data_IF_129412550617
#
_entry.id   IF_129412550617
#
_cell.length_a   1.000
_cell.length_b   1.000
_cell.length_c   1.000
_cell.angle_alpha   90.00
_cell.angle_beta   90.00
_cell.angle_gamma   90.00
#
_symmetry.space_group_name_H-M   'P 1'
#
loop_
_entity.id
_entity.type
_entity.pdbx_description
1 polymer ?
#
# COMPACT_ATOMS: atom_id res chain seq x y z
N UNK A 1 -8.04 32.75 -3.02
CA UNK A 1 -6.62 33.61 -2.99
C UNK A 1 -5.74 32.08 -2.49
N UNK A 2 -4.79 32.12 -3.37
CA UNK A 2 -3.67 31.45 -3.03
C UNK A 2 -2.30 31.88 -1.87
N UNK A 3 -2.47 30.87 -1.29
CA UNK A 3 -0.82 30.77 -0.37
C UNK A 3 -0.44 29.64 -0.47
N UNK A 4 0.01 28.83 -1.15
CA UNK A 4 1.55 27.72 -0.86
C UNK A 4 2.97 28.29 -0.25
N UNK A 5 2.75 27.97 0.81
CA UNK A 5 4.18 28.47 2.03
C UNK A 5 4.84 26.85 2.03
N UNK A 6 5.37 26.55 1.36
CA UNK A 6 6.36 25.53 1.18
C UNK A 6 7.66 25.42 1.79
N UNK A 7 7.51 25.02 3.05
CA UNK A 7 8.98 24.81 3.93
C UNK A 7 10.27 24.41 2.93
N UNK A 8 10.65 25.09 2.70
CA UNK A 8 12.60 24.78 2.48
C UNK A 8 13.58 24.64 3.63
N UNK A 9 14.14 23.99 3.93
CA UNK A 9 15.33 23.74 4.62
C UNK A 9 16.60 24.45 4.03
N UNK A 10 17.37 25.09 4.30
CA UNK A 10 18.12 25.89 2.70
C UNK A 10 19.46 25.23 3.83
N UNK A 11 20.48 24.75 2.85
CA UNK A 11 21.45 23.54 3.06
C UNK A 11 22.55 24.76 3.27
N UNK A 12 22.18 26.03 2.21
CA UNK A 12 23.15 27.53 1.92
C UNK A 12 24.31 27.23 3.33
N UNK A 13 23.91 27.40 3.99
CA UNK A 13 24.20 28.18 5.36
C UNK A 13 25.72 27.72 5.74
N UNK A 14 25.88 26.13 5.48
CA UNK A 14 27.32 25.10 5.75
C UNK A 14 28.64 25.26 4.89
N UNK A 15 28.39 25.90 3.91
CA UNK A 15 29.22 25.82 2.66
C UNK A 15 29.79 27.26 2.75
N UNK A 16 29.32 28.41 3.47
CA UNK A 16 29.77 29.66 3.59
C UNK A 16 31.71 29.89 4.24
N UNK A 17 31.38 29.09 5.61
CA UNK A 17 32.37 29.49 6.34
C UNK A 17 33.83 28.56 6.31
N UNK A 18 33.79 27.98 4.87
CA UNK A 18 35.05 27.39 4.72
C UNK A 18 35.55 27.85 3.94
N UNK A 19 34.76 28.98 3.38
CA UNK A 19 35.93 29.79 2.25
C UNK A 19 37.04 30.85 2.46
N UNK A 20 36.92 31.70 3.77
CA UNK A 20 37.20 32.39 4.41
C UNK A 20 38.94 32.48 4.86
N UNK A 21 39.97 31.55 4.82
CA UNK A 21 40.67 30.60 5.76
C UNK A 21 41.83 31.07 4.72
N UNK A 22 41.85 31.43 2.96
CA UNK A 22 42.78 30.86 2.52
C UNK A 22 43.19 31.51 1.18
N UNK A 23 43.42 33.10 1.66
CA UNK A 23 44.02 34.19 0.76
C UNK A 23 44.91 34.43 1.47
N UNK A 24 46.01 34.59 1.11
CA UNK A 24 47.50 35.44 1.26
C UNK A 24 49.16 34.91 0.68
N UNK A 25 49.32 36.02 0.07
CA UNK A 25 50.62 36.15 -0.75
C UNK A 25 50.70 35.33 -1.86
N UNK A 26 51.20 36.97 -3.12
CA UNK A 26 51.07 36.37 -4.40
C UNK A 26 52.63 36.11 -4.89
N UNK A 27 52.52 35.76 -6.06
CA UNK A 27 53.55 36.03 -7.08
C UNK A 27 52.81 35.06 -8.40
N UNK A 28 53.49 35.93 -9.23
CA UNK A 28 52.84 36.18 -10.90
C UNK A 28 52.88 35.16 -11.77
N UNK A 29 53.40 34.08 -11.42
CA UNK A 29 53.21 32.81 -11.57
C UNK A 29 52.03 31.58 -10.98
N UNK A 30 51.25 32.55 -9.60
CA UNK A 30 49.94 31.60 -9.26
C UNK A 30 48.87 32.18 -9.75
N UNK A 31 48.56 33.00 -10.54
CA UNK A 31 47.72 33.47 -11.38
C UNK A 31 47.06 32.74 -12.47
N UNK A 32 47.86 32.09 -13.54
CA UNK A 32 48.01 31.32 -14.38
C UNK A 32 47.82 29.83 -14.26
N UNK A 33 48.03 29.35 -13.11
CA UNK A 33 47.76 27.74 -12.85
C UNK A 33 46.94 28.24 -11.72
N UNK A 34 46.42 28.89 -10.95
CA UNK A 34 44.88 29.33 -9.77
C UNK A 34 43.97 29.57 -11.04
N UNK A 35 44.24 30.26 -12.31
CA UNK A 35 42.79 30.57 -13.34
C UNK A 35 42.69 28.93 -14.40
N UNK A 36 43.75 28.48 -14.45
CA UNK A 36 43.61 26.74 -15.12
C UNK A 36 43.15 25.76 -14.04
N UNK A 37 43.45 25.90 -13.12
CA UNK A 37 42.62 25.12 -11.93
C UNK A 37 41.08 25.41 -11.47
N UNK A 38 41.15 26.84 -11.42
CA UNK A 38 39.16 27.66 -11.73
C UNK A 38 38.85 27.01 -12.79
N UNK A 39 39.23 27.54 -14.12
CA UNK A 39 38.70 27.22 -15.33
C UNK A 39 38.77 25.93 -15.36
N UNK A 40 39.50 24.68 -14.85
CA UNK A 40 39.36 23.21 -14.50
C UNK A 40 38.27 22.91 -13.36
N UNK A 41 38.23 23.34 -12.61
CA UNK A 41 37.22 23.34 -11.23
C UNK A 41 35.66 24.21 -11.92
N UNK A 42 35.65 25.00 -12.65
CA UNK A 42 34.03 25.42 -13.28
C UNK A 42 33.81 24.54 -14.32
N UNK A 43 34.72 24.16 -15.24
CA UNK A 43 34.07 22.96 -15.88
C UNK A 43 33.92 21.84 -15.24
N UNK A 44 34.76 21.54 -14.42
CA UNK A 44 34.42 20.26 -13.42
C UNK A 44 32.57 20.26 -13.07
N UNK A 45 32.47 21.39 -12.46
CA UNK A 45 31.24 22.01 -12.41
C UNK A 45 30.25 22.43 -12.75
N UNK A 46 30.51 22.85 -14.20
CA UNK A 46 29.03 23.05 -15.23
C UNK A 46 29.25 21.39 -15.73
N UNK A 47 29.96 20.29 -15.72
CA UNK A 47 29.79 18.91 -16.01
C UNK A 47 28.78 18.35 -15.07
N UNK A 48 29.32 18.26 -13.71
CA UNK A 48 28.34 17.44 -12.64
C UNK A 48 27.23 18.44 -12.62
N UNK A 49 27.03 19.58 -12.76
CA UNK A 49 25.64 20.34 -13.00
C UNK A 49 24.62 19.77 -14.23
N UNK A 50 25.84 19.68 -15.16
CA UNK A 50 24.79 18.81 -16.21
C UNK A 50 24.34 17.79 -16.12
N UNK A 51 25.61 16.45 -15.68
CA UNK A 51 25.20 14.98 -15.32
C UNK A 51 23.83 15.34 -14.13
N UNK A 52 23.37 16.35 -13.12
CA UNK A 52 22.97 16.12 -12.29
C UNK A 52 21.55 16.43 -12.99
N UNK A 53 21.63 17.60 -13.83
CA UNK A 53 20.14 17.69 -14.53
C UNK A 53 19.73 16.58 -15.58
N UNK A 54 21.11 15.80 -16.33
CA UNK A 54 20.53 14.23 -16.95
C UNK A 54 19.83 13.53 -15.77
N UNK A 55 20.58 13.58 -15.16
CA UNK A 55 20.05 12.20 -13.90
C UNK A 55 18.37 12.63 -13.08
N UNK A 56 18.21 14.55 -13.18
CA UNK A 56 16.97 14.74 -12.92
C UNK A 56 15.71 14.31 -14.50
N UNK A 57 16.21 14.96 -15.16
CA UNK A 57 15.46 14.82 -16.59
C UNK A 57 14.72 13.05 -16.77
N UNK A 58 16.14 12.21 -16.12
CA UNK A 58 15.78 10.79 -16.64
C UNK A 58 14.55 10.37 -15.67
N UNK A 59 15.32 11.10 -14.16
CA UNK A 59 14.15 10.72 -13.41
C UNK A 59 12.37 11.04 -13.24
N UNK A 60 12.35 12.58 -14.00
CA UNK A 60 10.97 12.92 -14.45
C UNK A 60 10.31 12.17 -15.48
N UNK A 61 10.85 11.98 -16.53
CA UNK A 61 10.43 11.39 -17.73
C UNK A 61 10.43 9.47 -17.00
N UNK A 62 10.95 9.33 -16.67
CA UNK A 62 10.76 7.91 -15.90
C UNK A 62 9.82 7.21 -15.70
N UNK A 63 9.83 5.84 -16.41
CA UNK A 63 8.10 5.05 -16.14
C UNK A 63 8.28 3.57 -15.57
N UNK A 64 7.74 3.15 -14.56
CA UNK A 64 7.88 1.91 -14.18
C UNK A 64 7.41 0.53 -15.52
N UNK A 65 6.01 1.41 -16.41
CA UNK A 65 5.73 0.44 -17.43
C UNK A 65 5.09 1.38 -18.64
N UNK A 66 5.32 0.72 -19.70
CA UNK A 66 4.89 1.57 -21.03
C UNK A 66 3.02 1.02 -21.33
N UNK A 67 2.16 0.04 -20.60
CA UNK A 67 1.13 -0.76 -20.51
C UNK A 67 0.45 -0.14 -19.86
N UNK A 68 -0.97 0.42 -19.97
CA UNK A 68 -2.20 1.07 -19.12
C UNK A 68 -3.03 0.01 -18.61
N UNK A 69 -4.05 0.74 -17.86
CA UNK A 69 -5.02 -0.68 -17.33
C UNK A 69 -6.01 -0.79 -18.47
N UNK A 70 -5.66 0.07 -19.42
CA UNK A 70 -6.98 -0.48 -20.48
C UNK A 70 -6.13 -1.47 -21.22
N UNK A 71 -5.25 -1.62 -21.85
CA UNK A 71 -4.16 -2.52 -22.60
C UNK A 71 -4.71 -4.12 -21.95
N UNK A 72 -4.44 -3.83 -20.28
CA UNK A 72 -4.55 -5.03 -19.73
C UNK A 72 -5.93 -5.41 -19.30
N UNK A 73 -6.82 -4.46 -19.74
CA UNK A 73 -8.41 -5.57 -19.80
C UNK A 73 -9.16 -5.23 -20.78
N UNK A 74 -10.21 -5.83 -20.51
CA UNK A 74 -11.22 -6.66 -21.52
C UNK A 74 -12.49 -6.61 -21.05
N UNK A 75 -13.98 -6.79 -21.96
CA UNK A 75 -14.92 -6.87 -21.74
C UNK A 75 -15.38 -7.95 -21.57
N UNK A 76 -15.88 -8.37 -20.96
CA UNK A 76 -16.07 -9.92 -20.83
C UNK A 76 -17.95 -9.53 -20.02
N UNK A 77 -18.83 -10.72 -20.44
CA UNK A 77 -20.40 -10.34 -20.10
C UNK A 77 -20.63 -9.14 -19.80
N UNK A 78 -20.34 -7.99 -20.59
CA UNK A 78 -21.03 -6.45 -20.11
C UNK A 78 -20.15 -5.29 -19.37
N UNK A 79 -18.78 -6.42 -18.91
CA UNK A 79 -17.96 -6.06 -17.73
C UNK A 79 -16.64 -6.07 -18.12
N UNK A 80 -15.73 -5.34 -17.44
CA UNK A 80 -14.58 -5.49 -17.65
C UNK A 80 -13.88 -5.82 -16.80
N UNK A 81 -13.09 -6.90 -17.20
CA UNK A 81 -11.71 -7.88 -16.44
C UNK A 81 -11.01 -7.56 -16.96
N UNK A 82 -10.15 -9.06 -16.12
CA UNK A 82 -8.36 -9.23 -17.12
C UNK A 82 -8.55 -9.56 -18.01
N UNK A 83 -7.78 -9.26 -19.17
CA UNK A 83 -7.29 -9.97 -20.50
C UNK A 83 -6.93 -11.20 -20.24
N UNK A 84 -6.53 -12.12 -19.33
CA UNK A 84 -6.31 -13.30 -19.02
C UNK A 84 -7.66 -13.99 -18.25
N UNK A 85 -8.48 -15.22 -18.50
CA UNK A 85 -9.72 -15.40 -18.07
C UNK A 85 -9.01 -16.34 -16.65
N UNK A 86 -10.07 -16.07 -15.83
CA UNK A 86 -10.09 -16.72 -14.36
C UNK A 86 -9.00 -17.05 -13.61
N UNK A 87 -7.94 -15.86 -14.03
CA UNK A 87 -6.64 -15.60 -13.50
C UNK A 87 -6.43 -14.21 -11.59
N UNK A 88 -7.56 -13.26 -11.93
CA UNK A 88 -7.58 -12.29 -11.06
C UNK A 88 -8.94 -12.25 -10.22
N UNK A 89 -8.82 -12.43 -9.10
CA UNK A 89 -10.00 -12.63 -8.87
C UNK A 89 -10.61 -10.92 -7.60
N UNK A 90 -11.41 -10.28 -8.36
CA UNK A 90 -11.41 -8.87 -7.27
C UNK A 90 -13.33 -8.51 -6.63
N UNK A 91 -13.06 -8.94 -5.25
CA UNK A 91 -13.78 -8.42 -4.44
C UNK A 91 -14.09 -6.96 -4.27
N UNK A 92 -15.20 -6.96 -4.51
CA UNK A 92 -15.64 -5.21 -4.63
C UNK A 92 -16.23 -4.88 -3.31
N UNK A 93 -16.01 -3.49 -3.09
CA UNK A 93 -17.30 -2.98 -1.90
C UNK A 93 -18.21 -2.64 -2.71
N UNK A 94 -18.76 -1.92 -2.02
CA UNK A 94 -19.69 -1.01 -2.03
C UNK A 94 -20.23 0.47 -2.32
N UNK A 95 -18.49 0.71 -1.92
CA UNK A 95 -18.66 2.38 -2.55
C UNK A 95 -17.11 2.06 -2.87
N UNK A 96 -16.41 3.47 -3.16
CA UNK A 96 -15.24 3.78 -3.38
C UNK A 96 -14.74 4.93 -1.85
N UNK A 97 -13.69 5.57 -1.32
CA UNK A 97 -13.82 6.47 -0.43
C UNK A 97 -14.32 7.64 -0.69
N UNK A 98 -14.55 7.85 -2.08
CA UNK A 98 -15.10 9.26 -2.55
C UNK A 98 -16.62 9.40 -2.63
N UNK A 99 -17.33 8.03 -2.52
CA UNK A 99 -18.81 8.36 -2.48
C UNK A 99 -19.42 8.61 -0.95
N UNK A 100 -18.20 9.04 0.04
CA UNK A 100 -18.57 9.95 0.83
C UNK A 100 -19.31 11.37 1.07
N UNK A 101 -18.46 12.09 -0.34
CA UNK A 101 -18.75 13.30 -0.97
C UNK A 101 -20.09 13.44 -1.51
N UNK A 102 -20.92 12.45 -1.83
CA UNK A 102 -22.07 12.74 -1.87
C UNK A 102 -23.18 12.34 -0.87
N UNK A 103 -23.12 12.04 -0.08
CA UNK A 103 -23.99 11.83 1.20
C UNK A 103 -24.49 10.66 1.11
N UNK A 104 -24.31 9.73 -0.37
CA UNK A 104 -24.82 8.64 -0.53
C UNK A 104 -24.88 7.16 0.22
N UNK A 105 -24.11 7.23 1.14
CA UNK A 105 -23.31 6.42 2.00
C UNK A 105 -23.62 6.58 3.86
N UNK A 106 -24.37 6.49 3.87
CA UNK A 106 -24.71 6.29 5.30
C UNK A 106 -23.53 5.80 6.52
N UNK A 107 -22.57 5.20 5.80
CA UNK A 107 -21.80 4.18 6.39
C UNK A 107 -20.48 4.58 6.61
N UNK A 108 -20.27 5.96 5.87
CA UNK A 108 -18.75 6.88 5.87
C UNK A 108 -19.10 7.79 6.88
N UNK A 109 -18.25 8.80 7.61
CA UNK A 109 -18.09 9.99 8.58
C UNK A 109 -18.20 10.93 6.98
N UNK A 110 -18.94 12.27 7.56
CA UNK A 110 -19.34 13.39 7.09
C UNK A 110 -18.22 14.17 6.09
N UNK A 111 -16.80 14.05 6.58
CA UNK A 111 -15.89 14.88 6.95
C UNK A 111 -14.34 14.44 5.63
N UNK A 112 -14.62 13.24 5.70
CA UNK A 112 -13.45 12.14 5.21
C UNK A 112 -13.30 12.06 3.21
N UNK A 113 -12.22 12.88 3.07
CA UNK A 113 -12.30 13.07 1.43
C UNK A 113 -10.53 12.12 1.18
N UNK A 114 -10.21 11.75 2.02
CA UNK A 114 -8.94 11.22 1.46
C UNK A 114 -8.25 10.21 2.62
N UNK A 115 -8.68 9.27 2.84
CA UNK A 115 -8.80 8.00 3.51
C UNK A 115 -7.95 7.16 3.72
N UNK A 116 -7.37 6.98 1.50
CA UNK A 116 -6.58 6.19 1.47
C UNK A 116 -5.18 5.00 1.85
N UNK A 117 -4.57 6.55 2.41
CA UNK A 117 -3.50 5.95 3.16
C UNK A 117 -3.64 5.77 4.66
N UNK A 118 -4.91 5.73 5.27
CA UNK A 118 -5.32 4.80 6.25
C UNK A 118 -5.89 3.73 5.84
N UNK A 119 -6.84 3.76 5.12
CA UNK A 119 -7.49 2.23 3.87
C UNK A 119 -6.33 1.31 3.84
N UNK A 120 -5.37 2.18 3.39
CA UNK A 120 -4.05 0.89 2.67
C UNK A 120 -3.23 0.32 3.91
N UNK A 121 -3.01 1.42 4.81
CA UNK A 121 -2.08 0.95 6.10
C UNK A 121 -3.37 -0.19 6.80
N UNK A 122 -5.18 0.29 7.09
CA UNK A 122 -5.08 -0.58 8.04
C UNK A 122 -5.48 -2.21 7.40
N UNK A 123 -5.75 -2.10 5.86
CA UNK A 123 -5.91 -3.34 5.26
C UNK A 123 -4.54 -4.32 5.22
N UNK A 124 -3.22 -3.60 4.58
CA UNK A 124 -2.62 -4.04 5.03
C UNK A 124 -2.48 -5.31 6.40
N UNK A 125 -2.14 -4.30 7.54
CA UNK A 125 -2.28 -4.83 9.02
C UNK A 125 -3.11 -5.60 9.20
N UNK A 126 -4.35 -5.51 9.00
CA UNK A 126 -5.34 -6.68 9.44
C UNK A 126 -5.13 -7.81 8.36
N UNK A 127 -5.39 -7.45 6.95
CA UNK A 127 -5.43 -8.83 6.17
C UNK A 127 -4.30 -9.72 6.14
N UNK A 128 -3.19 -9.19 6.17
CA UNK A 128 -1.76 -9.85 6.21
C UNK A 128 -1.51 -10.64 7.37
N UNK A 129 -2.38 -10.12 8.42
CA UNK A 129 -2.22 -10.48 9.79
C UNK A 129 -2.80 -12.06 10.03
N UNK A 130 -3.88 -12.26 8.88
CA UNK A 130 -4.24 -13.65 8.41
C UNK A 130 -3.38 -15.21 8.44
N UNK A 131 -2.23 -14.54 7.90
CA UNK A 131 -0.82 -15.28 7.81
C UNK A 131 -1.17 -16.18 6.50
N UNK A 132 -2.30 -17.14 6.22
CA UNK A 132 -2.44 -18.20 5.47
C UNK A 132 -3.20 -18.10 4.44
N UNK A 133 -3.64 -18.18 3.59
CA UNK A 133 -4.76 -17.97 2.50
C UNK A 133 -6.30 -18.50 2.25
N UNK A 134 -5.80 -19.99 3.35
CA UNK A 134 -7.29 -20.42 3.51
C UNK A 134 -8.03 -19.64 5.10
N UNK A 135 -7.18 -18.65 5.50
CA UNK A 135 -8.08 -17.89 6.81
C UNK A 135 -8.40 -16.89 5.87
N UNK A 136 -7.87 -16.19 4.76
CA UNK A 136 -8.56 -15.07 3.85
C UNK A 136 -9.74 -15.87 3.10
N UNK A 137 -10.16 -17.43 3.20
CA UNK A 137 -11.61 -17.80 2.79
C UNK A 137 -12.42 -17.01 3.56
N UNK A 138 -12.62 -17.16 4.99
CA UNK A 138 -13.28 -16.45 5.90
C UNK A 138 -13.66 -15.08 5.92
N UNK A 139 -13.20 -14.49 5.39
CA UNK A 139 -13.47 -12.79 5.05
C UNK A 139 -13.34 -11.95 3.25
N UNK A 140 -13.22 -13.00 2.75
CA UNK A 140 -13.08 -12.73 1.11
C UNK A 140 -14.54 -12.71 0.38
N UNK A 141 -14.97 -11.70 0.90
CA UNK A 141 -16.40 -10.79 0.26
C UNK A 141 -16.57 -9.61 0.59
N UNK A 142 -17.35 -8.71 0.24
CA UNK A 142 -17.90 -7.59 -0.38
C UNK A 142 -18.29 -6.55 1.08
N UNK A 143 -18.36 -7.85 2.31
CA UNK A 143 -18.22 -7.05 3.83
C UNK A 143 -17.17 -6.92 4.40
N UNK A 144 -15.81 -7.54 3.94
CA UNK A 144 -14.46 -7.26 4.50
C UNK A 144 -14.33 -5.37 3.80
N UNK A 145 -14.47 -5.70 2.33
CA UNK A 145 -14.08 -4.18 1.83
C UNK A 145 -14.84 -3.05 2.42
N UNK A 146 -16.16 -3.26 2.93
CA UNK A 146 -16.75 -2.37 3.28
C UNK A 146 -16.43 -2.03 4.61
N UNK A 147 -16.42 -2.89 5.50
CA UNK A 147 -15.63 -2.97 6.78
C UNK A 147 -14.55 -1.81 6.81
N UNK A 148 -13.25 -2.54 6.19
CA UNK A 148 -12.17 -2.17 6.02
C UNK A 148 -12.14 -0.47 5.46
N UNK A 149 -13.16 0.26 4.80
CA UNK A 149 -13.02 1.16 4.20
C UNK A 149 -14.29 2.09 5.36
N UNK A 150 -15.03 1.59 5.82
CA UNK A 150 -15.91 2.30 6.93
C UNK A 150 -14.77 2.67 7.90
N UNK A 151 -14.23 1.57 8.53
CA UNK A 151 -13.37 2.01 9.79
C UNK A 151 -12.19 2.55 9.39
N UNK A 152 -11.50 2.54 8.52
CA UNK A 152 -10.32 3.71 7.14
C UNK A 152 -11.00 5.06 7.56
N UNK A 153 -11.88 5.08 6.97
CA UNK A 153 -12.83 6.97 6.98
C UNK A 153 -13.24 7.19 8.35
N UNK A 154 -13.88 6.33 9.69
CA UNK A 154 -13.84 7.03 10.62
C UNK A 154 -12.62 7.18 11.64
N UNK A 155 -12.07 6.14 11.92
CA UNK A 155 -10.55 6.31 12.60
C UNK A 155 -9.58 7.56 11.53
N UNK A 156 -9.53 7.67 10.26
CA UNK A 156 -9.11 9.06 9.98
C UNK A 156 -9.36 10.60 10.25
N UNK A 157 -11.21 10.39 10.37
CA UNK A 157 -11.35 11.33 10.89
C UNK A 157 -10.68 11.51 12.02
N UNK A 158 -11.66 11.44 12.89
CA UNK A 158 -11.30 11.06 14.78
C UNK A 158 -9.54 11.33 15.10
N UNK A 159 -8.68 10.60 14.50
CA UNK A 159 -7.31 10.84 15.17
C UNK A 159 -6.48 11.93 14.01
N UNK A 160 -7.20 12.48 13.14
CA UNK A 160 -6.63 13.82 12.66
C UNK A 160 -6.07 14.96 13.50
N UNK A 161 -6.69 15.06 14.63
CA UNK A 161 -5.83 15.72 15.40
C UNK A 161 -4.59 15.79 16.35
N UNK A 162 -4.70 14.47 16.44
CA UNK A 162 -3.45 13.76 16.95
C UNK A 162 -2.22 13.54 16.53
N UNK A 163 -2.71 13.49 14.94
CA UNK A 163 -1.29 13.61 14.03
C UNK A 163 -0.03 15.43 14.03
N UNK A 164 1.23 14.91 14.27
CA UNK A 164 2.05 15.86 14.35
C UNK A 164 1.92 17.10 13.35
N UNK A 165 1.55 16.94 12.29
CA UNK A 165 1.20 17.68 10.92
C UNK A 165 -0.28 18.11 10.74
N UNK A 166 -0.59 19.13 11.34
CA UNK A 166 -1.77 20.05 11.03
C UNK A 166 -2.46 20.10 9.30
N UNK A 167 -3.52 19.40 9.23
CA UNK A 167 -3.56 19.88 7.41
C UNK A 167 -2.91 18.95 6.78
N UNK A 168 -2.09 18.37 7.00
CA UNK A 168 -1.19 17.60 6.22
C UNK A 168 -1.98 16.12 6.58
N UNK A 169 -1.57 15.24 5.27
CA UNK A 169 -1.47 13.92 5.39
C UNK A 169 -0.90 13.15 6.04
N UNK A 170 -1.32 12.47 6.84
CA UNK A 170 -1.03 11.33 7.49
C UNK A 170 0.51 10.63 6.31
N UNK A 171 1.58 10.72 7.58
CA UNK A 171 2.21 9.86 7.64
C UNK A 171 2.10 8.08 7.82
N UNK A 172 2.41 7.04 7.44
CA UNK A 172 2.26 5.59 7.36
C UNK A 172 2.58 5.69 9.38
N UNK A 173 3.83 6.70 9.45
CA UNK A 173 4.41 6.45 10.88
C UNK A 173 3.13 6.84 12.24
N UNK A 174 2.64 8.27 11.38
CA UNK A 174 1.60 8.40 12.12
C UNK A 174 0.67 7.94 12.14
N UNK A 175 0.22 7.30 11.11
CA UNK A 175 -0.96 6.32 11.75
C UNK A 175 -0.65 4.63 12.51
N UNK A 176 0.61 4.50 12.25
CA UNK A 176 1.10 3.23 13.11
C UNK A 176 1.16 3.70 14.66
N UNK A 177 1.27 4.85 14.84
CA UNK A 177 1.43 5.40 16.09
C UNK A 177 0.02 5.92 16.73
N UNK A 178 -0.59 6.77 16.20
CA UNK A 178 -2.28 7.49 16.62
C UNK A 178 -2.86 6.17 16.21
N UNK A 179 -3.13 5.55 15.28
CA UNK A 179 -4.13 4.04 15.64
C UNK A 179 -3.42 2.93 16.41
N UNK A 180 -2.32 2.76 17.20
CA UNK A 180 -1.66 1.55 18.09
C UNK A 180 -1.16 0.29 17.65
N UNK A 181 -1.11 0.44 16.17
CA UNK A 181 -1.31 -0.61 15.22
C UNK A 181 -0.50 -1.98 15.38
N UNK A 182 1.10 -1.56 15.95
CA UNK A 182 1.71 -2.69 16.35
C UNK A 182 1.25 -3.44 17.49
N UNK A 183 0.38 -3.09 18.76
CA UNK A 183 0.15 -3.09 19.80
C UNK A 183 -0.90 -4.36 19.97
N UNK A 184 -1.50 -4.73 18.45
CA UNK A 184 -2.88 -4.92 18.25
C UNK A 184 -2.18 -6.20 17.72
N UNK A 185 -2.11 -6.01 16.36
CA UNK A 185 -1.68 -6.49 15.22
C UNK A 185 -0.25 -7.48 15.09
N UNK A 186 -0.04 -8.67 14.89
CA UNK A 186 1.04 -9.46 14.39
C UNK A 186 1.70 -8.80 13.64
N UNK A 187 0.99 -8.67 12.09
CA UNK A 187 1.44 -7.81 11.31
C UNK A 187 1.99 -5.90 11.30
N UNK A 188 3.03 -5.68 11.37
CA UNK A 188 3.75 -4.42 11.61
C UNK A 188 4.25 -3.91 10.24
N UNK A 189 3.83 -2.36 9.99
CA UNK A 189 4.62 -1.60 8.97
C UNK A 189 5.75 -1.37 9.24
N UNK A 190 6.97 -0.91 9.43
CA UNK A 190 8.31 -1.02 9.40
C UNK A 190 8.46 0.43 8.34
N UNK A 191 7.95 1.38 9.46
CA UNK A 191 8.10 2.92 8.74
C UNK A 191 9.35 3.57 8.39
N UNK A 192 10.26 2.62 9.53
CA UNK A 192 11.57 2.68 9.60
C UNK A 192 12.44 2.70 8.31
N UNK A 193 11.92 1.65 7.56
CA UNK A 193 12.97 0.69 6.60
C UNK A 193 12.22 1.20 5.53
N UNK A 194 11.07 2.62 5.10
CA UNK A 194 10.93 2.69 3.94
C UNK A 194 11.82 2.30 2.44
N UNK A 195 11.62 2.31 1.30
CA UNK A 195 12.38 2.53 0.36
C UNK A 195 11.88 3.85 -0.80
N UNK A 196 12.50 4.55 -1.04
CA UNK A 196 12.23 5.55 -1.72
C UNK A 196 12.15 5.12 -3.44
N UNK A 197 11.16 4.79 -4.03
CA UNK A 197 11.68 4.42 -5.62
C UNK A 197 11.19 5.63 -6.48
N UNK A 198 12.29 5.67 -7.70
CA UNK A 198 11.78 6.71 -8.94
C UNK A 198 11.30 5.70 -9.97
N UNK A 199 10.32 6.33 -11.13
CA UNK A 199 9.40 5.50 -11.84
C UNK A 199 10.29 4.67 -12.48
N UNK A 200 11.11 5.19 -13.13
CA UNK A 200 12.83 4.42 -13.82
C UNK A 200 13.13 3.46 -13.32
N UNK A 201 13.34 3.14 -11.74
CA UNK A 201 13.61 1.74 -11.07
C UNK A 201 12.85 0.50 -11.06
N UNK A 202 12.26 0.32 -12.49
CA UNK A 202 11.35 -0.97 -12.43
C UNK A 202 11.91 -2.23 -12.00
N UNK A 203 13.09 -2.58 -11.84
CA UNK A 203 13.76 -3.87 -11.85
C UNK A 203 14.14 -3.79 -10.41
N UNK A 204 14.15 -2.65 -9.68
CA UNK A 204 13.76 -2.76 -8.44
C UNK A 204 12.70 -2.91 -7.68
N UNK A 205 11.41 -2.70 -8.43
CA UNK A 205 10.40 -2.14 -8.00
C UNK A 205 9.33 -4.08 -8.14
N UNK A 206 10.26 -4.57 -9.31
CA UNK A 206 10.08 -5.90 -9.71
C UNK A 206 10.83 -6.80 -8.29
N UNK A 207 11.89 -6.77 -7.90
CA UNK A 207 12.58 -7.09 -6.61
C UNK A 207 11.40 -7.59 -5.51
N UNK A 208 11.18 -6.26 -5.48
CA UNK A 208 10.11 -5.82 -4.01
C UNK A 208 8.75 -6.90 -4.50
N UNK A 209 8.64 -7.06 -5.49
CA UNK A 209 7.16 -7.62 -5.47
C UNK A 209 7.58 -9.29 -5.63
N UNK A 210 8.41 -10.02 -6.32
CA UNK A 210 9.74 -11.28 -5.73
C UNK A 210 9.60 -11.43 -4.41
N UNK A 211 9.95 -10.66 -3.25
CA UNK A 211 10.20 -10.75 -2.08
C UNK A 211 8.67 -11.43 -1.44
N UNK A 212 7.53 -11.01 -1.76
CA UNK A 212 5.93 -11.27 -1.48
C UNK A 212 6.03 -13.07 -1.38
N UNK A 213 6.78 -13.49 -2.23
CA UNK A 213 6.63 -15.20 -2.90
C UNK A 213 8.31 -15.50 -2.41
N UNK A 214 8.76 -15.04 -1.77
CA UNK A 214 10.37 -15.85 -1.07
C UNK A 214 9.79 -16.67 0.04
N UNK A 215 10.78 -17.71 0.14
CA UNK A 215 10.92 -18.97 0.96
C UNK A 215 12.57 -18.42 1.28
N UNK A 216 12.26 -17.80 2.94
CA UNK A 216 13.64 -18.34 3.41
C UNK A 216 13.91 -19.80 3.56
N UNK A 217 15.03 -20.03 2.98
CA UNK A 217 15.34 -21.44 3.17
C UNK A 217 16.15 -21.71 4.86
N UNK A 218 15.16 -22.15 5.62
CA UNK A 218 16.46 -22.99 6.50
C UNK A 218 17.19 -22.98 7.28
N UNK A 219 17.09 -21.49 8.18
CA UNK A 219 17.53 -21.28 9.58
C UNK A 219 16.57 -22.08 10.48
N UNK A 220 17.43 -22.21 11.64
CA UNK A 220 16.46 -22.75 13.23
C UNK A 220 15.83 -21.79 13.49
N UNK A 221 16.67 -20.52 13.20
CA UNK A 221 15.98 -19.34 13.73
C UNK A 221 15.17 -18.04 12.92
N UNK A 222 14.74 -18.86 11.97
CA UNK A 222 13.88 -18.07 11.08
C UNK A 222 12.55 -17.81 11.71
N UNK A 223 12.04 -18.70 12.70
CA UNK A 223 10.82 -18.65 13.58
C UNK A 223 10.46 -17.02 14.22
N UNK A 224 11.94 -16.37 14.58
CA UNK A 224 11.83 -15.54 15.20
C UNK A 224 11.93 -14.21 14.36
N UNK A 225 12.10 -14.71 13.01
CA UNK A 225 12.42 -13.61 11.55
C UNK A 225 10.86 -12.92 11.48
N UNK A 226 10.88 -11.42 11.61
CA UNK A 226 9.83 -10.76 10.68
C UNK A 226 10.25 -10.42 9.09
N UNK A 227 9.01 -11.72 8.60
CA UNK A 227 9.39 -11.63 7.21
C UNK A 227 8.57 -10.51 6.57
N UNK A 228 9.15 -10.06 5.14
CA UNK A 228 8.32 -9.43 4.99
C UNK A 228 6.96 -10.17 4.22
N UNK A 229 5.80 -9.27 3.86
CA UNK A 229 4.31 -10.07 3.71
C UNK A 229 3.64 -9.10 3.02
N UNK A 230 4.16 -8.13 2.73
CA UNK A 230 3.33 -6.93 2.10
C UNK A 230 4.25 -5.49 1.48
N UNK A 231 3.43 -4.68 1.29
CA UNK A 231 4.05 -3.71 1.37
C UNK A 231 2.88 -2.42 1.35
N UNK A 232 3.10 -1.09 2.11
CA UNK A 232 2.31 -0.09 1.36
C UNK A 232 3.30 1.22 0.72
N UNK A 233 2.24 1.28 -0.24
CA UNK A 233 2.75 2.06 -1.83
C UNK A 233 2.23 3.72 -1.36
N UNK A 234 2.87 4.63 -1.20
CA UNK A 234 2.64 5.83 -1.50
C UNK A 234 3.23 6.35 -2.31
N UNK A 235 2.17 7.33 -3.65
CA UNK A 235 2.42 7.52 -4.81
C UNK A 235 2.00 9.21 -4.69
N UNK A 236 2.23 10.32 -4.36
CA UNK A 236 1.30 11.54 -4.27
C UNK A 236 0.67 11.05 -2.90
N UNK A 237 -0.84 11.63 -3.68
CA UNK A 237 -1.83 11.60 -2.90
C UNK A 237 -2.58 9.94 -2.96
N UNK A 238 -1.56 9.14 -3.54
CA UNK A 238 -2.30 7.73 -3.94
C UNK A 238 -1.68 6.86 -2.78
N UNK A 239 -2.27 6.02 -2.45
CA UNK A 239 -1.86 4.82 -1.83
C UNK A 239 -2.48 3.90 -2.08
N UNK A 240 -1.73 2.69 -2.07
CA UNK A 240 -1.98 1.35 -2.21
C UNK A 240 -0.81 -0.04 -1.25
N UNK A 241 -2.21 -1.22 -0.83
CA UNK A 241 -1.37 -1.65 -0.25
C UNK A 241 -1.06 -3.36 -1.08
N UNK A 242 0.20 -3.60 -0.82
CA UNK A 242 -0.02 -5.24 -1.31
C UNK A 242 0.50 -5.72 -0.37
N UNK A 243 0.55 -7.47 -0.43
CA UNK A 243 0.21 -8.15 0.68
C UNK A 243 0.21 -9.50 -0.17
N UNK A 244 0.96 -10.85 0.54
CA UNK A 244 0.99 -12.39 -0.05
C UNK A 244 0.73 -13.22 1.47
N UNK A 245 -0.26 -14.48 1.01
CA UNK A 245 -0.65 -14.82 2.23
C UNK A 245 -0.32 -16.52 1.56
N UNK A 246 0.67 -17.11 2.20
CA UNK A 246 1.30 -18.05 1.58
C UNK A 246 -0.11 -19.80 2.38
N UNK A 247 -0.16 -20.54 0.74
CA UNK A 247 -0.83 -21.83 1.50
C UNK A 247 -0.02 -22.82 1.52
N UNK A 248 -0.83 -23.43 2.85
CA UNK A 248 -0.18 -24.64 3.64
C UNK A 248 -0.44 -25.89 2.77
N UNK A 249 0.55 -25.82 1.77
CA UNK A 249 1.37 -27.13 0.72
C UNK A 249 2.21 -28.14 1.57
N UNK A 250 3.02 -27.49 2.28
CA UNK A 250 4.28 -27.94 2.66
C UNK A 250 3.74 -29.39 3.55
N UNK A 251 4.71 -30.16 3.47
CA UNK A 251 4.49 -31.43 3.68
C UNK A 251 3.41 -32.63 3.40
N UNK A 252 1.92 -32.31 2.57
CA UNK A 252 0.82 -32.83 2.12
C UNK A 252 0.99 -33.64 1.23
N UNK A 253 1.55 -34.90 1.14
CA UNK A 253 1.58 -36.07 0.63
C UNK A 253 0.57 -35.58 -1.25
N UNK A 254 -0.46 -35.55 -0.82
CA UNK A 254 -1.68 -35.27 -2.32
C UNK A 254 -1.47 -33.53 -2.71
N UNK A 255 -0.74 -32.66 -1.83
CA UNK A 255 -0.83 -30.83 -2.63
C UNK A 255 0.30 -31.59 -4.04
N UNK A 256 -0.78 -30.62 -4.90
CA UNK A 256 -0.49 -30.12 -5.99
C UNK A 256 0.78 -29.40 -6.72
N UNK A 257 0.96 -28.37 -5.41
CA UNK A 257 2.09 -27.39 -5.72
C UNK A 257 2.98 -28.10 -4.44
N UNK A 258 4.56 -27.52 -4.45
CA UNK A 258 5.29 -27.90 -3.52
C UNK A 258 5.56 -26.63 -2.93
N UNK A 259 5.22 -24.96 -3.27
CA UNK A 259 4.86 -23.93 -2.90
C UNK A 259 3.61 -23.53 -3.45
N UNK A 260 2.96 -22.27 -2.90
CA UNK A 260 1.36 -21.68 -3.38
C UNK A 260 1.41 -20.40 -2.55
N UNK A 261 1.19 -19.29 -3.00
CA UNK A 261 1.13 -17.87 -2.54
C UNK A 261 -0.48 -17.10 -3.09
N UNK A 262 -1.38 -16.53 -2.57
CA UNK A 262 -2.22 -15.42 -3.18
C UNK A 262 -1.55 -13.79 -2.44
N UNK A 263 -1.33 -13.34 -3.25
CA UNK A 263 -1.30 -11.99 -3.29
C UNK A 263 -2.17 -10.72 -4.32
N UNK A 264 -2.57 -10.25 -3.41
CA UNK A 264 -3.51 -9.09 -3.24
C UNK A 264 -2.86 -7.38 -3.56
N UNK A 265 -3.92 -6.87 -3.59
CA UNK A 265 -3.76 -5.32 -4.62
C UNK A 265 -5.28 -4.88 -3.61
N UNK A 266 -5.13 -3.49 -2.81
CA UNK A 266 -5.96 -3.15 -1.90
C UNK A 266 -6.01 -1.71 -2.28
N UNK A 267 -7.23 -1.59 -2.82
CA UNK A 267 -7.09 0.02 -3.76
C UNK A 267 -8.47 0.53 -3.01
N UNK A 268 -8.41 1.56 -2.62
CA UNK A 268 -9.86 2.49 -1.85
C UNK A 268 -10.54 2.90 -2.78
N UNK A 269 -9.88 3.84 -3.91
CA UNK A 269 -10.48 4.44 -5.17
C UNK A 269 -11.38 4.09 -6.45
N UNK A 270 -10.66 2.61 -6.63
CA UNK A 270 -11.82 1.94 -7.71
C UNK A 270 -11.46 2.37 -9.02
N UNK A 271 -9.45 2.60 -9.04
CA UNK A 271 -9.03 2.84 -10.06
C UNK A 271 -9.22 1.67 -11.22
N UNK A 272 -9.04 0.51 -10.72
CA UNK A 272 -9.19 -0.81 -11.60
C UNK A 272 -10.12 -1.12 -12.32
N UNK A 273 -10.05 -1.00 -13.55
CA UNK A 273 -11.29 -1.10 -14.71
C UNK A 273 -12.61 -2.43 -14.61
N UNK A 274 -11.78 -3.33 -13.67
CA UNK A 274 -12.45 -4.36 -13.25
C UNK A 274 -13.21 -4.08 -11.76
N UNK A 275 -12.87 -2.79 -11.32
CA UNK A 275 -13.49 -2.48 -10.03
C UNK A 275 -14.60 -1.90 -9.88
N UNK A 276 -15.14 -1.24 -11.36
CA UNK A 276 -16.52 -0.59 -11.49
C UNK A 276 -16.62 0.43 -10.72
N UNK A 277 -15.18 1.30 -10.52
CA UNK A 277 -14.87 2.48 -9.50
C UNK A 277 -15.39 2.56 -8.25
N UNK A 278 -15.17 1.31 -7.59
CA UNK A 278 -15.31 0.59 -5.82
C UNK A 278 -14.02 0.57 -5.32
N UNK A 279 -13.89 0.43 -3.94
CA UNK A 279 -12.83 -0.29 -3.38
C UNK A 279 -12.78 -1.39 -3.82
N UNK A 280 -11.50 -2.19 -3.65
CA UNK A 280 -11.31 -3.45 -3.88
C UNK A 280 -10.32 -4.28 -3.64
N UNK A 281 -9.97 -5.20 -3.47
CA UNK A 281 -9.33 -6.32 -2.76
C UNK A 281 -9.01 -7.02 -4.22
N UNK A 282 -8.25 -6.86 -5.00
CA UNK A 282 -7.68 -8.11 -6.18
C UNK A 282 -6.55 -8.13 -5.75
N UNK A 283 -6.60 -9.34 -6.30
CA UNK A 283 -5.71 -10.86 -5.91
C UNK A 283 -5.28 -11.70 -7.56
N UNK A 284 -4.21 -12.86 -7.19
CA UNK A 284 -3.67 -13.78 -7.99
C UNK A 284 -3.20 -14.31 -7.07
N UNK A 285 -4.01 -15.75 -7.64
CA UNK A 285 -3.10 -16.72 -6.97
C UNK A 285 -2.05 -17.26 -7.98
N UNK A 286 -0.78 -17.92 -7.23
CA UNK A 286 0.36 -17.94 -7.83
C UNK A 286 0.83 -19.40 -7.20
N UNK A 287 1.70 -20.31 -7.97
CA UNK A 287 2.03 -21.82 -7.48
C UNK A 287 3.24 -22.33 -8.13
N UNK A 288 4.07 -23.23 -7.80
CA UNK A 288 5.25 -24.16 -8.04
C UNK A 288 4.80 -25.37 -8.02
N UNK A 289 4.22 -25.61 -9.55
CA UNK A 289 3.64 -27.16 -9.47
C UNK A 289 4.58 -28.21 -9.20
N UNK A 290 4.35 -29.57 -8.71
CA UNK A 290 5.16 -30.36 -8.12
C UNK A 290 5.18 -31.17 -9.99
N UNK A 291 6.43 -31.85 -9.89
CA UNK A 291 6.63 -32.66 -11.39
C UNK A 291 5.25 -33.64 -11.37
N UNK A 292 5.16 -33.59 -12.75
CA UNK A 292 4.04 -34.17 -13.19
C UNK A 292 2.58 -33.71 -12.91
N UNK A 293 2.55 -32.79 -12.16
CA UNK A 293 1.26 -31.88 -11.27
C UNK A 293 0.93 -31.12 -12.93
N UNK A 294 0.02 -30.89 -13.45
CA UNK A 294 -0.68 -29.70 -13.76
C UNK A 294 -1.09 -28.53 -13.08
N UNK A 295 -1.50 -27.82 -13.69
CA UNK A 295 -1.40 -26.16 -12.68
C UNK A 295 -3.47 -26.49 -12.85
N UNK A 296 -4.21 -26.40 -11.64
CA UNK A 296 -5.26 -26.21 -11.57
C UNK A 296 -5.89 -24.71 -12.02
N UNK A 297 -6.93 -24.79 -12.36
CA UNK A 297 -7.93 -23.58 -12.72
C UNK A 297 -7.50 -22.59 -11.07
N UNK A 298 -7.59 -21.07 -12.03
CA UNK A 298 -7.36 -20.03 -11.05
C UNK A 298 -6.07 -19.90 -10.15
N UNK A 299 -4.46 -20.79 -10.48
CA UNK A 299 -3.72 -20.86 -9.83
C UNK A 299 -2.40 -20.64 -11.11
N UNK A 300 -1.68 -18.96 -11.04
CA UNK A 300 -0.37 -18.99 -11.92
C UNK A 300 0.56 -19.89 -11.94
N UNK A 301 1.13 -20.08 -12.80
CA UNK A 301 2.96 -20.41 -12.52
C UNK A 301 3.36 -19.06 -11.71
N UNK A 302 4.18 -19.89 -10.63
CA UNK A 302 4.65 -18.27 -10.24
C UNK A 302 5.49 -17.33 -10.97
N UNK A 303 6.53 -17.41 -11.56
CA UNK A 303 6.77 -16.40 -12.34
C UNK A 303 5.98 -15.58 -12.75
N UNK A 304 5.02 -15.92 -13.85
CA UNK A 304 4.23 -15.66 -14.79
C UNK A 304 3.05 -14.66 -14.19
N UNK A 305 2.87 -15.11 -12.79
CA UNK A 305 1.64 -14.47 -12.01
C UNK A 305 2.34 -13.18 -11.55
N UNK A 306 3.51 -13.73 -10.86
CA UNK A 306 4.42 -12.51 -10.30
C UNK A 306 4.70 -10.87 -11.57
N UNK A 307 5.03 -11.78 -12.58
CA UNK A 307 4.58 -10.99 -13.82
C UNK A 307 3.07 -9.88 -14.44
N UNK A 308 2.37 -10.85 -13.92
CA UNK A 308 0.36 -10.28 -13.84
C UNK A 308 0.93 -9.17 -12.80
N UNK A 309 1.35 -9.96 -11.30
CA UNK A 309 0.80 -8.77 -10.59
C UNK A 309 1.53 -7.24 -10.78
N UNK A 310 2.38 -7.61 -10.98
CA UNK A 310 3.28 -6.82 -11.83
C UNK A 310 3.21 -5.48 -12.34
N UNK A 311 2.49 -6.05 -13.31
CA UNK A 311 2.27 -5.27 -14.63
C UNK A 311 0.67 -4.86 -14.13
N UNK A 312 -0.23 -5.27 -13.52
CA UNK A 312 -1.54 -4.74 -12.87
C UNK A 312 -1.00 -3.46 -11.99
N UNK A 313 0.03 -3.56 -10.96
CA UNK A 313 0.32 -2.88 -10.09
C UNK A 313 1.07 -1.72 -10.57
N UNK A 314 2.01 -1.86 -11.51
CA UNK A 314 2.70 -1.12 -11.85
C UNK A 314 1.85 0.31 -13.22
N UNK A 315 0.99 -0.80 -13.80
CA UNK A 315 -0.30 -0.04 -14.85
C UNK A 315 -1.27 1.05 -14.11
N UNK A 316 -1.34 0.91 -12.74
CA UNK A 316 -1.85 1.11 -11.49
C UNK A 316 -0.88 2.62 -10.95
N UNK A 317 0.09 2.14 -10.76
CA UNK A 317 0.77 3.56 -10.39
C UNK A 317 1.24 4.40 -11.36
N UNK A 318 1.23 3.97 -12.35
CA UNK A 318 1.54 5.17 -13.69
C UNK A 318 0.09 6.07 -14.42
N UNK A 319 -0.77 4.84 -14.08
CA UNK A 319 -2.14 5.71 -14.15
C UNK A 319 -2.18 7.09 -13.60
N UNK A 320 -2.13 6.57 -12.16
CA UNK A 320 -2.37 7.76 -11.15
C UNK A 320 -1.26 8.81 -11.08
N UNK A 321 -0.39 8.76 -11.68
CA UNK A 321 0.83 9.68 -11.82
C UNK A 321 0.19 10.17 -13.02
N UNK A 322 0.01 9.55 -14.68
CA UNK A 322 -0.61 10.70 -15.38
C UNK A 322 -1.23 11.44 -14.90
N UNK A 323 -2.55 11.61 -13.97
CA UNK A 323 -3.39 12.32 -13.56
C UNK A 323 -3.34 13.37 -12.67
N UNK A 324 -2.25 13.08 -12.00
CA UNK A 324 -1.32 14.11 -10.75
C UNK A 324 -0.51 15.15 -10.88
N UNK A 325 0.71 14.82 -12.61
CA UNK A 325 1.67 14.99 -12.12
C UNK A 325 1.79 16.84 -13.02
N UNK A 326 1.81 17.79 -12.13
CA UNK A 326 2.48 18.62 -12.40
C UNK A 326 4.24 18.33 -13.11
N UNK A 327 4.59 18.60 -14.59
CA UNK A 327 5.73 18.72 -15.03
C UNK A 327 6.91 19.19 -14.42
N UNK A 328 6.99 19.75 -13.34
CA UNK A 328 7.89 20.68 -12.70
C UNK A 328 8.65 19.50 -11.54
N UNK A 329 7.90 18.68 -10.79
CA UNK A 329 8.23 17.58 -9.75
C UNK A 329 8.97 16.14 -10.66
N UNK A 330 10.03 15.59 -9.77
CA UNK A 330 10.57 14.43 -9.72
C UNK A 330 9.19 13.12 -9.49
N UNK A 331 8.49 12.71 -9.90
CA UNK A 331 7.77 11.58 -9.40
C UNK A 331 8.51 10.52 -8.56
N UNK A 332 8.02 9.76 -7.55
CA UNK A 332 8.44 9.18 -6.93
C UNK A 332 7.68 8.58 -5.81
N UNK A 333 7.92 7.44 -5.38
CA UNK A 333 7.16 6.67 -3.97
C UNK A 333 7.56 6.00 -3.36
N UNK A 334 6.54 6.13 -2.34
CA UNK A 334 7.52 5.42 -0.82
C UNK A 334 7.25 4.06 -1.19
N UNK A 335 7.63 2.67 -0.47
CA UNK A 335 7.37 1.57 -0.48
C UNK A 335 7.66 0.77 1.50
N UNK A 336 6.81 1.39 1.88
CA UNK A 336 7.56 0.82 3.83
C UNK A 336 6.60 -0.95 3.56
N UNK A 337 7.86 -1.63 4.13
CA UNK A 337 7.59 -2.88 4.23
C UNK A 337 6.54 -3.05 5.16
N UNK A 338 5.45 -4.26 5.31
CA UNK A 338 4.97 -4.77 6.07
C UNK A 338 5.42 -6.20 6.47
N UNK A 339 5.45 -6.53 7.71
CA UNK A 339 6.27 -7.34 8.61
C UNK A 339 5.31 -8.28 9.07
N UNK A 340 5.50 -9.66 8.95
CA UNK A 340 4.40 -10.90 9.97
C UNK A 340 5.64 -11.67 10.91
N UNK A 341 5.75 -12.71 11.51
CA UNK A 341 6.39 -13.46 12.26
C UNK A 341 5.57 -14.71 11.72
N UNK A 342 6.32 -15.64 10.85
CA UNK A 342 6.06 -16.60 10.04
C UNK A 342 4.77 -17.04 10.61
N UNK A 343 4.89 -17.95 11.57
CA UNK A 343 4.25 -18.58 12.91
C UNK A 343 2.80 -17.92 13.57
N UNK A 344 2.93 -16.55 13.65
CA UNK A 344 1.93 -16.13 14.05
C UNK A 344 0.49 -16.10 13.30
N UNK A 345 -0.82 -16.64 13.18
CA UNK A 345 -1.71 -16.75 12.22
C UNK A 345 -2.84 -16.32 13.28
N UNK A 346 -3.94 -15.47 12.59
CA UNK A 346 -5.33 -15.45 13.20
C UNK A 346 -6.16 -15.61 12.07
N UNK A 347 -7.12 -16.34 12.37
CA UNK A 347 -9.00 -16.62 11.68
C UNK A 347 -9.23 -15.07 11.54
N UNK A 348 -10.06 -15.21 10.86
CA UNK A 348 -11.18 -13.52 10.72
C UNK A 348 -11.71 -13.72 11.96
N UNK A 349 -12.30 -14.37 12.63
CA UNK A 349 -12.63 -14.48 13.98
C UNK A 349 -12.01 -13.99 14.81
N UNK A 350 -10.98 -14.71 15.42
CA UNK A 350 -9.81 -13.63 16.38
C UNK A 350 -9.51 -12.12 15.92
N UNK A 351 -9.18 -11.89 14.54
CA UNK A 351 -9.30 -10.53 14.10
C UNK A 351 -10.55 -9.93 14.27
N UNK A 352 -11.33 -10.63 14.57
CA UNK A 352 -12.71 -9.50 14.92
C UNK A 352 -13.26 -8.88 16.47
N UNK A 353 -12.61 -10.15 17.57
CA UNK A 353 -12.49 -10.42 18.15
C UNK A 353 -11.37 -9.05 18.69
N UNK A 354 -10.00 -9.21 18.40
CA UNK A 354 -9.17 -7.65 18.53
C UNK A 354 -9.69 -6.98 18.07
N UNK A 355 -10.20 -6.13 17.07
CA UNK A 355 -11.06 -4.98 16.67
C UNK A 355 -11.94 -4.92 17.42
N UNK A 356 -12.94 -5.17 18.20
CA UNK A 356 -14.07 -5.03 18.56
C UNK A 356 -13.69 -4.65 20.10
N UNK A 357 -12.91 -5.70 20.94
CA UNK A 357 -13.01 -6.03 22.05
C UNK A 357 -11.88 -5.46 22.77
N UNK A 358 -10.76 -5.47 21.90
CA UNK A 358 -9.29 -4.62 22.54
C UNK A 358 -8.66 -3.53 21.73
N UNK A 359 -8.83 -3.42 20.43
CA UNK A 359 -8.36 -2.21 19.67
C UNK A 359 -9.36 -1.04 19.53
N UNK A 360 -10.04 -0.52 19.04
CA UNK A 360 -10.85 0.06 18.89
C UNK A 360 -11.38 0.76 20.37
N UNK A 361 -11.93 0.11 21.33
CA UNK A 361 -12.25 0.53 22.84
C UNK A 361 -10.66 1.46 23.30
N UNK A 362 -9.48 0.51 22.46
CA UNK A 362 -8.40 1.41 23.59
C UNK A 362 -8.02 2.55 22.92
N UNK A 363 -8.16 2.61 21.55
CA UNK A 363 -8.54 3.91 21.12
C UNK A 363 -9.00 4.83 21.54
N UNK A 364 -10.14 4.80 21.80
CA UNK A 364 -11.35 5.34 22.39
C UNK A 364 -10.65 5.90 24.10
N UNK A 365 -9.85 5.35 24.26
CA UNK A 365 -8.97 5.65 25.87
C UNK A 365 -8.48 7.34 25.45
N UNK A 366 -7.68 7.47 24.22
CA UNK A 366 -6.77 8.67 24.45
C UNK A 366 -8.10 9.79 23.99
N UNK A 367 -7.93 10.54 25.16
CA UNK A 367 -9.09 12.33 25.79
C UNK A 367 -9.54 12.92 23.93
N UNK A 368 -8.39 12.59 23.09
CA UNK A 368 -8.83 13.64 22.24
C UNK A 368 -9.49 13.14 20.90
N UNK A 369 -8.68 11.89 20.35
CA UNK A 369 -10.06 11.19 20.01
C UNK A 369 -11.27 10.95 20.80
N UNK A 370 -11.80 10.60 21.77
CA UNK A 370 -12.86 10.47 22.15
C UNK A 370 -13.75 11.74 22.12
N UNK A 371 -12.90 13.00 22.08
CA UNK A 371 -13.36 14.11 22.19
C UNK A 371 -14.23 14.19 20.98
N UNK A 372 -13.24 14.12 19.77
CA UNK A 372 -13.68 13.88 18.08
C UNK A 372 -14.98 13.08 18.01
N UNK A 373 -14.44 11.90 18.17
CA UNK A 373 -15.47 10.43 18.11
C UNK A 373 -17.11 11.12 18.89
N UNK A 374 -17.49 11.97 20.09
CA UNK A 374 -18.46 12.87 20.81
C UNK A 374 -18.74 13.17 19.66
N UNK A 375 -17.52 14.43 19.09
CA UNK A 375 -18.29 15.79 18.78
C UNK A 375 -19.03 15.42 17.21
N UNK A 376 -18.13 13.98 16.70
CA UNK A 376 -19.26 13.58 15.19
C UNK A 376 -19.72 12.82 15.81
N UNK A 377 -20.33 12.22 16.55
CA UNK A 377 -21.48 11.10 16.95
C UNK A 377 -20.81 9.71 16.76
N UNK A 378 -19.35 9.08 16.53
CA UNK A 378 -19.27 8.06 16.18
C UNK A 378 -19.13 7.24 16.94
N UNK A 379 -20.63 6.03 16.84
CA UNK A 379 -20.56 5.00 17.57
C UNK A 379 -20.27 3.78 16.51
N UNK A 380 -19.20 3.02 16.99
CA UNK A 380 -18.12 2.36 16.07
C UNK A 380 -19.66 0.96 16.13
N UNK A 381 -19.82 0.82 14.61
CA UNK A 381 -20.28 -0.76 14.39
C UNK A 381 -19.20 -1.67 14.96
N UNK A 382 -20.08 -2.93 15.52
CA UNK A 382 -18.93 -4.15 15.11
C UNK A 382 -18.82 -4.50 13.90
N UNK A 383 -17.31 -5.28 14.17
CA UNK A 383 -16.65 -6.07 13.09
C UNK A 383 -17.18 -6.46 12.39
N UNK A 384 -17.61 -6.49 11.00
CA UNK A 384 -18.85 -7.11 10.15
C UNK A 384 -17.47 -8.00 8.73
N UNK A 385 -16.80 -7.52 8.98
CA UNK A 385 -16.00 -9.19 8.20
C UNK A 385 -15.95 -9.81 8.20
N UNK A 386 -16.34 -10.26 7.13
CA UNK A 386 -16.61 -11.87 6.53
C UNK A 386 -17.33 -12.14 7.09
N UNK A 387 -18.38 -10.88 6.97
CA UNK A 387 -20.26 -11.20 7.34
C UNK A 387 -20.76 -11.62 5.78
N UNK A 388 -20.73 -12.98 5.87
CA UNK A 388 -21.81 -13.78 4.48
C UNK A 388 -23.21 -12.78 4.53
N UNK A 389 -24.09 -12.03 3.60
CA UNK A 389 -25.06 -11.59 4.17
C UNK A 389 -25.86 -12.94 4.00
N UNK A 390 -25.99 -13.46 5.07
CA UNK A 390 -26.97 -14.40 5.34
C UNK A 390 -28.17 -14.65 4.57
N UNK A 391 -28.16 -16.02 3.98
CA UNK A 391 -29.53 -16.05 3.14
C UNK A 391 -30.48 -15.70 4.23
N UNK A 392 -31.48 -15.07 4.06
CA UNK A 392 -33.01 -14.50 4.22
C UNK A 392 -33.12 -15.81 5.07
N UNK A 393 -33.04 -15.85 6.30
CA UNK A 393 -34.16 -16.65 7.29
C UNK A 393 -35.43 -16.81 6.71
N UNK A 394 -36.31 -17.32 5.84
CA UNK A 394 -37.51 -16.99 5.67
C UNK A 394 -38.31 -17.68 6.94
N UNK A 395 -38.21 -16.78 7.63
CA UNK A 395 -39.17 -17.29 9.15
C UNK A 395 -40.63 -18.00 7.79
N UNK A 396 -40.85 -18.76 7.54
CA UNK A 396 -42.25 -19.64 7.58
C UNK A 396 -42.04 -20.09 9.27
N UNK A 397 -42.50 -19.57 9.61
CA UNK A 397 -42.93 -20.24 10.89
C UNK A 397 -44.27 -20.32 10.72
N UNK A 398 -44.59 -21.58 10.26
CA UNK A 398 -45.83 -22.35 10.31
C UNK A 398 -46.53 -22.63 11.43
N UNK A 399 -47.32 -21.60 11.82
CA UNK A 399 -48.11 -21.42 12.76
C UNK A 399 -49.75 -22.30 12.40
N UNK A 400 -50.24 -23.63 12.55
CA UNK A 400 -51.37 -24.09 12.48
C UNK A 400 -52.24 -23.51 13.54
N UNK A 401 -53.15 -23.39 13.57
CA UNK A 401 -54.50 -23.69 14.39
C UNK A 401 -55.73 -22.69 14.62
N UNK A 402 -56.61 -22.57 13.90
CA UNK A 402 -58.19 -22.74 14.39
C UNK A 402 -58.86 -23.23 13.31
#
# INVERSE_FOLDING_TARGET
MSAEESSTVSTASLLADQRNMLEGSTSANAEVIAEVEDAKNDSNRMQRRALREQQRLHRIQGRLTDISLNDIATLRDGGYDFFIENTIVCIRGSCSQFDARDGRTKLMPPLTHDCCQTFSTIAAVVLSSLGLAVTMQECSDVSTVNYLLYISAWLHQISAPVWPQRRARPTVGDLNAALRLREFFPSRVNEGEFEVLFYNQRDRAKELVDQLCSTSRGSRNADGSLSVCGYVIASGDYTVSIFSLAHDVKGRPNARYSEAWSLYICDSHGTQPWSGGKACLTGITVGVPKAGAEVSNGVVAKEEGLRYFAMILFALLEDHKRKTTSLQHVPYMTWSPIRRQRATLYTAEELKGIIDDSWIPSLMKNNVIAREAKKYSFSPLKCFLGLSASKTVVANGVAGSS
#
